data_IF_324724101182
#
_entry.id   IF_324724101182
#
_cell.length_a   1.000
_cell.length_b   1.000
_cell.length_c   1.000
_cell.angle_alpha   90.00
_cell.angle_beta   90.00
_cell.angle_gamma   90.00
#
_symmetry.space_group_name_H-M   'P 1'
#
loop_
_entity.id
_entity.type
_entity.pdbx_description
1 polymer ?
#
# COMPACT_ATOMS: atom_id res chain seq x y z
N UNK A 1 61.23 13.72 -44.74
CA UNK A 1 60.32 13.01 -44.52
C UNK A 1 58.95 12.83 -44.76
N UNK A 2 58.49 11.70 -45.47
CA UNK A 2 57.40 11.24 -46.12
C UNK A 2 56.52 12.33 -47.09
N UNK A 3 56.26 11.19 -48.20
CA UNK A 3 55.82 12.25 -49.80
C UNK A 3 54.04 11.92 -49.93
N UNK A 4 53.67 12.56 -50.64
CA UNK A 4 52.80 12.63 -51.33
C UNK A 4 51.27 11.76 -51.30
N UNK A 5 50.43 12.78 -51.81
CA UNK A 5 49.03 12.07 -52.67
C UNK A 5 49.32 10.84 -53.58
N UNK A 6 48.59 10.17 -53.69
CA UNK A 6 47.96 9.29 -55.08
C UNK A 6 46.72 8.11 -54.66
N UNK A 7 45.41 8.18 -55.64
CA UNK A 7 45.11 7.00 -56.27
C UNK A 7 44.33 5.96 -55.14
N UNK A 8 43.00 5.70 -55.39
CA UNK A 8 42.51 5.06 -56.08
C UNK A 8 42.83 3.54 -56.74
N UNK A 9 41.64 2.75 -56.53
CA UNK A 9 41.50 1.61 -57.23
C UNK A 9 41.89 0.21 -56.61
N UNK A 10 41.37 -0.69 -56.44
CA UNK A 10 40.94 -2.46 -56.77
C UNK A 10 41.54 -3.55 -55.38
N UNK A 11 40.74 -3.50 -54.50
CA UNK A 11 40.34 -5.50 -54.95
C UNK A 11 38.16 -5.32 -54.66
N UNK A 12 38.15 -5.62 -56.24
CA UNK A 12 36.85 -5.90 -56.29
C UNK A 12 36.62 -7.94 -56.16
N UNK A 13 35.93 -8.32 -55.34
CA UNK A 13 35.52 -9.52 -55.51
C UNK A 13 34.56 -9.78 -54.29
N UNK A 14 33.13 -9.46 -55.50
CA UNK A 14 32.29 -10.34 -55.60
C UNK A 14 31.70 -11.26 -54.44
N UNK A 15 30.67 -10.45 -54.18
CA UNK A 15 29.23 -11.32 -53.39
C UNK A 15 28.17 -10.78 -53.94
N UNK A 16 27.34 -10.97 -55.21
CA UNK A 16 25.97 -10.71 -55.80
C UNK A 16 24.80 -10.69 -54.33
N UNK A 17 24.82 -9.75 -54.00
CA UNK A 17 23.78 -10.04 -52.97
C UNK A 17 22.52 -9.51 -54.08
N UNK A 18 21.84 -10.64 -54.22
CA UNK A 18 20.95 -11.24 -54.90
C UNK A 18 19.81 -10.28 -54.65
N UNK A 19 19.17 -8.72 -55.10
CA UNK A 19 18.26 -8.56 -55.17
C UNK A 19 17.66 -9.26 -56.34
N UNK A 20 16.40 -9.83 -55.75
CA UNK A 20 15.67 -10.14 -56.98
C UNK A 20 14.86 -9.11 -57.81
N UNK A 21 15.84 -9.38 -58.74
CA UNK A 21 15.23 -8.76 -60.09
C UNK A 21 14.21 -8.60 -60.80
N UNK A 22 13.55 -7.73 -60.61
CA UNK A 22 12.09 -7.29 -61.02
C UNK A 22 12.08 -7.86 -62.17
N UNK A 23 11.63 -9.21 -62.38
CA UNK A 23 10.78 -9.90 -63.58
C UNK A 23 9.88 -9.44 -64.79
N UNK A 24 10.62 -8.00 -65.13
CA UNK A 24 10.27 -7.36 -65.93
C UNK A 24 9.71 -7.84 -67.42
N UNK A 25 8.29 -8.51 -67.29
CA UNK A 25 7.54 -8.93 -68.27
C UNK A 25 6.64 -8.06 -69.24
N UNK A 26 7.56 -7.10 -70.43
CA UNK A 26 7.31 -6.58 -71.18
C UNK A 26 6.83 -5.32 -71.11
N UNK A 27 7.90 -4.25 -69.75
CA UNK A 27 7.99 -3.23 -69.51
C UNK A 27 6.68 -2.35 -68.71
N UNK A 28 6.00 -2.81 -68.10
CA UNK A 28 4.98 -3.00 -67.35
C UNK A 28 5.58 -3.03 -65.45
N UNK A 29 5.46 -2.35 -64.90
CA UNK A 29 5.48 -2.68 -63.18
C UNK A 29 4.03 -3.36 -63.11
N UNK A 30 3.89 -4.72 -62.63
CA UNK A 30 2.63 -5.77 -62.40
C UNK A 30 2.07 -4.86 -61.05
N UNK A 31 1.23 -4.07 -61.01
CA UNK A 31 1.00 -3.39 -58.88
C UNK A 31 0.52 -4.84 -58.63
N UNK A 32 0.29 -5.92 -58.81
CA UNK A 32 -0.79 -6.50 -57.95
C UNK A 32 0.96 -7.62 -57.56
N UNK A 33 1.78 -8.13 -58.11
CA UNK A 33 2.99 -8.49 -57.44
C UNK A 33 3.97 -8.13 -56.78
N UNK A 34 4.35 -6.60 -57.20
CA UNK A 34 4.84 -5.70 -56.39
C UNK A 34 4.03 -5.37 -54.87
N UNK A 35 2.91 -5.33 -55.15
CA UNK A 35 2.14 -5.41 -53.31
C UNK A 35 2.13 -6.62 -52.97
N UNK A 36 2.18 -7.77 -53.71
CA UNK A 36 2.85 -9.01 -52.48
C UNK A 36 3.99 -9.36 -52.48
N UNK A 37 4.98 -8.76 -52.94
CA UNK A 37 6.33 -8.65 -52.56
C UNK A 37 6.65 -7.56 -51.69
N UNK A 38 6.21 -6.56 -51.29
CA UNK A 38 6.08 -5.38 -50.32
C UNK A 38 5.26 -6.29 -49.17
N UNK A 39 5.48 -6.94 -49.11
CA UNK A 39 4.25 -8.17 -47.81
C UNK A 39 5.40 -7.22 -46.20
N UNK A 40 4.92 -6.09 -46.26
CA UNK A 40 5.23 -5.50 -44.81
C UNK A 40 4.40 -6.56 -43.86
N UNK A 41 5.24 -7.35 -43.43
CA UNK A 41 5.05 -8.19 -41.94
C UNK A 41 4.63 -7.70 -41.11
N UNK A 42 3.25 -8.24 -40.87
CA UNK A 42 2.76 -7.70 -39.77
C UNK A 42 3.71 -7.86 -38.28
N UNK A 43 4.14 -6.88 -38.24
CA UNK A 43 5.20 -7.05 -36.87
C UNK A 43 4.28 -6.42 -35.39
N UNK A 44 4.11 -8.06 -34.56
CA UNK A 44 3.22 -7.99 -33.33
C UNK A 44 4.08 -6.81 -32.27
N UNK A 45 4.92 -6.19 -32.75
CA UNK A 45 6.10 -5.56 -31.67
C UNK A 45 4.98 -4.79 -30.31
N UNK A 46 4.08 -3.68 -31.07
CA UNK A 46 2.95 -3.57 -30.73
C UNK A 46 2.55 -4.17 -29.38
N UNK A 47 2.24 -5.35 -29.34
CA UNK A 47 1.54 -5.84 -28.24
C UNK A 47 2.53 -6.25 -27.40
N UNK A 48 3.60 -5.96 -27.16
CA UNK A 48 4.62 -5.85 -26.47
C UNK A 48 4.90 -4.77 -25.27
N UNK A 49 4.43 -3.45 -25.59
CA UNK A 49 3.89 -2.09 -24.64
C UNK A 49 2.87 -2.99 -23.41
N UNK A 50 2.57 -2.44 -22.77
CA UNK A 50 2.30 -2.90 -21.39
C UNK A 50 0.45 -2.19 -21.67
N UNK A 51 0.73 -1.28 -22.08
CA UNK A 51 -1.03 -0.95 -22.51
C UNK A 51 -1.53 -1.67 -23.48
N UNK A 52 -1.30 -2.41 -24.41
CA UNK A 52 -1.83 -3.61 -25.21
C UNK A 52 -2.80 -4.00 -24.55
N UNK A 53 -2.48 -4.85 -23.48
CA UNK A 53 -3.00 -5.46 -22.69
C UNK A 53 -4.15 -5.59 -21.67
N UNK A 54 -3.85 -4.00 -21.30
CA UNK A 54 -4.40 -3.15 -20.44
C UNK A 54 -5.84 -3.04 -21.23
N UNK A 55 -5.79 -2.38 -22.52
CA UNK A 55 -6.91 -2.17 -23.41
C UNK A 55 -7.70 -3.60 -23.81
N UNK A 56 -6.88 -4.21 -23.87
CA UNK A 56 -7.73 -5.89 -24.73
C UNK A 56 -8.81 -6.15 -23.12
N UNK A 57 -7.94 -6.28 -22.19
CA UNK A 57 -8.81 -6.01 -20.73
C UNK A 57 -10.10 -5.35 -20.21
N UNK A 58 -9.78 -4.45 -20.82
CA UNK A 58 -10.89 -2.95 -20.71
C UNK A 58 -12.09 -3.68 -21.94
N UNK A 59 -11.24 -3.49 -22.95
CA UNK A 59 -12.45 -3.52 -24.30
C UNK A 59 -13.00 -5.23 -24.00
N UNK A 60 -12.49 -6.31 -23.30
CA UNK A 60 -13.11 -7.34 -22.78
C UNK A 60 -14.26 -6.69 -22.26
N UNK A 61 -13.92 -5.97 -21.15
CA UNK A 61 -14.67 -6.10 -19.69
C UNK A 61 -15.87 -5.05 -20.11
N UNK A 62 -15.83 -4.11 -21.39
CA UNK A 62 -16.75 -3.53 -21.70
C UNK A 62 -17.95 -4.10 -22.85
N UNK A 63 -17.11 -5.16 -23.61
CA UNK A 63 -18.02 -6.20 -24.01
C UNK A 63 -18.58 -7.02 -22.99
N UNK A 64 -18.46 -7.79 -22.19
CA UNK A 64 -19.17 -8.51 -21.76
C UNK A 64 -19.92 -7.50 -20.71
N UNK A 65 -19.99 -6.38 -19.97
CA UNK A 65 -20.87 -5.32 -19.45
C UNK A 65 -21.97 -5.38 -20.17
N UNK A 66 -21.87 -5.20 -21.70
CA UNK A 66 -22.90 -4.51 -22.85
C UNK A 66 -24.16 -6.27 -22.96
N UNK A 67 -22.91 -6.96 -23.44
CA UNK A 67 -23.70 -8.37 -22.87
C UNK A 67 -24.34 -9.06 -21.88
N UNK A 68 -24.27 -8.24 -20.75
CA UNK A 68 -25.04 -8.87 -19.82
C UNK A 68 -25.95 -7.38 -19.71
N UNK A 69 -26.26 -6.35 -20.49
CA UNK A 69 -26.99 -5.37 -20.25
C UNK A 69 -26.98 -4.07 -19.61
N UNK A 70 -25.49 -4.16 -19.27
CA UNK A 70 -25.09 -2.65 -18.53
C UNK A 70 -24.55 -1.60 -19.75
N UNK A 71 -24.13 -0.63 -19.18
CA UNK A 71 -23.91 0.85 -20.08
C UNK A 71 -22.04 0.67 -20.29
N UNK A 72 -22.02 0.65 -21.63
CA UNK A 72 -20.60 0.71 -22.30
C UNK A 72 -20.38 1.22 -23.24
N UNK A 73 -18.93 1.36 -23.41
CA UNK A 73 -18.37 2.62 -24.62
C UNK A 73 -19.37 1.96 -26.51
N UNK A 74 -18.61 0.49 -26.72
CA UNK A 74 -19.20 0.37 -27.79
C UNK A 74 -20.16 -0.02 -27.59
N UNK A 75 -21.05 -0.31 -28.65
CA UNK A 75 -22.41 -1.33 -29.27
C UNK A 75 -21.68 -2.84 -29.69
N UNK A 76 -21.83 -3.66 -28.85
CA UNK A 76 -21.35 -4.79 -29.29
C UNK A 76 -21.63 -5.67 -30.16
N UNK A 77 -22.95 -5.73 -30.95
CA UNK A 77 -23.93 -6.50 -31.32
C UNK A 77 -23.48 -6.93 -32.53
N UNK A 78 -23.51 -8.90 -32.19
CA UNK A 78 -23.08 -9.94 -33.10
C UNK A 78 -21.13 -9.67 -33.30
N UNK A 79 -20.42 -9.18 -31.96
CA UNK A 79 -18.90 -9.21 -32.26
C UNK A 79 -18.96 -10.02 -31.00
N UNK A 80 -17.84 -10.78 -30.83
CA UNK A 80 -16.91 -11.78 -29.86
C UNK A 80 -16.26 -10.38 -28.97
N UNK A 81 -16.14 -10.87 -27.65
CA UNK A 81 -15.14 -10.13 -26.73
C UNK A 81 -13.84 -10.98 -26.63
N UNK A 82 -13.17 -9.90 -27.95
CA UNK A 82 -11.49 -10.45 -28.51
C UNK A 82 -10.80 -9.31 -28.92
N UNK A 83 -9.79 -9.20 -29.18
CA UNK A 83 -8.63 -8.12 -29.33
C UNK A 83 -9.18 -7.84 -30.97
N UNK A 84 -9.45 -8.38 -32.14
CA UNK A 84 -9.94 -8.34 -33.22
C UNK A 84 -11.23 -7.02 -33.19
N UNK A 85 -12.31 -7.41 -32.58
CA UNK A 85 -13.63 -7.26 -31.82
C UNK A 85 -13.67 -5.66 -31.67
N UNK A 86 -12.35 -5.65 -30.79
CA UNK A 86 -11.98 -4.29 -30.00
C UNK A 86 -11.83 -3.11 -30.62
N UNK A 87 -10.47 -3.87 -31.82
CA UNK A 87 -9.82 -2.81 -32.95
C UNK A 87 -11.27 -2.67 -34.22
N UNK A 88 -12.07 -3.56 -34.49
CA UNK A 88 -12.90 -3.04 -35.05
C UNK A 88 -14.28 -2.57 -34.65
N UNK A 89 -14.53 -2.37 -33.48
CA UNK A 89 -15.01 -0.97 -32.69
C UNK A 89 -14.48 0.23 -32.31
N UNK A 90 -13.22 0.08 -32.29
CA UNK A 90 -12.56 1.40 -32.50
C UNK A 90 -12.47 2.21 -34.04
N UNK A 91 -12.37 1.06 -34.49
CA UNK A 91 -12.62 1.76 -36.33
C UNK A 91 -13.90 2.15 -37.10
N UNK A 92 -15.09 1.72 -36.37
CA UNK A 92 -16.56 2.03 -36.68
C UNK A 92 -16.48 3.46 -35.80
N UNK A 93 -15.56 3.78 -35.13
CA UNK A 93 -15.71 5.61 -34.51
C UNK A 93 -14.23 5.98 -34.62
N UNK A 94 -14.01 6.26 -35.68
CA UNK A 94 -12.49 7.27 -36.75
C UNK A 94 -12.26 7.96 -35.62
N UNK A 95 -13.16 8.85 -34.61
CA UNK A 95 -12.85 9.70 -34.02
C UNK A 95 -12.07 9.77 -32.62
N UNK A 96 -12.49 8.23 -32.14
CA UNK A 96 -11.90 7.45 -30.99
C UNK A 96 -10.25 6.52 -31.05
N UNK A 97 -10.15 6.97 -32.20
CA UNK A 97 -8.76 5.95 -32.82
C UNK A 97 -7.67 6.96 -32.20
N UNK A 98 -7.40 8.40 -32.20
CA UNK A 98 -6.40 9.34 -31.14
C UNK A 98 -6.55 9.07 -29.79
N UNK A 99 -7.74 8.89 -28.81
CA UNK A 99 -7.96 8.76 -27.44
C UNK A 99 -7.27 7.21 -27.21
N UNK A 100 -8.01 6.18 -28.22
CA UNK A 100 -7.39 4.98 -27.84
C UNK A 100 -5.84 4.25 -28.36
N UNK A 101 -5.22 5.29 -29.02
CA UNK A 101 -3.68 5.35 -29.65
C UNK A 101 -2.90 5.65 -28.06
N UNK A 102 -3.75 6.91 -28.26
CA UNK A 102 -2.83 7.52 -27.00
C UNK A 102 -2.77 7.06 -25.70
N UNK A 103 -3.65 6.27 -25.22
CA UNK A 103 -4.73 5.60 -23.98
C UNK A 103 -3.48 4.38 -23.85
N UNK A 104 -3.48 3.71 -25.22
CA UNK A 104 -2.49 2.50 -25.20
C UNK A 104 -1.28 2.90 -24.68
N UNK A 105 -0.80 4.22 -25.84
CA UNK A 105 0.87 4.13 -25.50
C UNK A 105 1.61 5.05 -24.58
N UNK A 106 0.92 5.53 -23.89
CA UNK A 106 1.14 6.11 -23.02
C UNK A 106 0.83 5.14 -21.19
N UNK A 107 0.07 4.12 -21.30
CA UNK A 107 -0.21 3.56 -20.64
C UNK A 107 0.81 2.85 -19.28
N UNK A 108 0.86 2.87 -18.11
CA UNK A 108 2.12 2.30 -17.25
C UNK A 108 3.21 3.45 -17.55
N UNK A 109 3.59 4.45 -18.41
CA UNK A 109 4.23 5.72 -18.33
C UNK A 109 3.88 6.07 -16.55
N UNK A 110 5.48 6.68 -16.30
CA UNK A 110 5.49 7.38 -15.03
C UNK A 110 4.31 8.44 -14.70
N UNK A 111 3.74 8.87 -15.94
CA UNK A 111 2.91 10.60 -16.14
C UNK A 111 1.76 10.18 -15.70
N UNK A 112 1.49 8.70 -16.11
CA UNK A 112 -0.33 8.19 -16.41
C UNK A 112 -0.20 7.30 -15.78
N UNK A 113 0.64 6.12 -15.25
CA UNK A 113 0.11 4.95 -14.70
C UNK A 113 -0.39 4.16 -14.94
N UNK A 114 -0.57 3.49 -14.25
CA UNK A 114 -1.19 1.82 -14.66
C UNK A 114 -1.83 1.12 -13.27
N UNK A 115 -3.73 0.51 -13.91
CA UNK A 115 -3.87 -0.13 -12.68
C UNK A 115 -3.17 -1.40 -11.76
N UNK A 116 -3.45 -1.37 -10.63
CA UNK A 116 -3.10 -2.79 -10.15
C UNK A 116 -3.88 -4.14 -10.18
N UNK A 117 -4.93 -3.62 -10.56
CA UNK A 117 -5.64 -4.68 -10.83
C UNK A 117 -7.07 -5.12 -11.76
N UNK A 118 -7.38 -5.60 -12.51
CA UNK A 118 -8.31 -5.31 -13.27
C UNK A 118 -10.22 -5.71 -12.44
N UNK A 119 -9.54 -6.46 -11.47
CA UNK A 119 -10.78 -6.81 -10.76
C UNK A 119 -11.97 -5.61 -10.01
N UNK A 120 -13.15 -5.73 -10.63
CA UNK A 120 -14.34 -5.14 -10.03
C UNK A 120 -14.02 -4.58 -8.34
N UNK A 121 -14.03 -2.84 -8.40
CA UNK A 121 -14.37 -2.56 -7.22
C UNK A 121 -13.91 -0.81 -6.80
N UNK A 122 -13.95 -0.27 -5.42
CA UNK A 122 -13.32 1.13 -5.98
C UNK A 122 -12.46 1.69 -6.29
N UNK A 123 -11.29 0.74 -5.46
CA UNK A 123 -9.97 1.49 -5.64
C UNK A 123 -9.64 1.28 -7.41
N UNK A 124 -10.36 0.07 -8.34
CA UNK A 124 -9.78 0.22 -9.34
C UNK A 124 -10.57 0.88 -10.02
N UNK A 125 -11.95 1.47 -10.09
CA UNK A 125 -12.59 2.64 -10.17
C UNK A 125 -11.86 4.13 -10.40
N UNK A 126 -11.47 4.43 -9.18
CA UNK A 126 -10.29 5.55 -8.70
C UNK A 126 -9.14 5.70 -9.47
N UNK A 127 -8.52 4.00 -9.90
CA UNK A 127 -6.87 3.97 -10.29
C UNK A 127 -7.93 4.51 -12.10
N UNK A 128 -8.54 4.24 -12.66
CA UNK A 128 -9.47 4.55 -13.89
C UNK A 128 -9.72 5.85 -14.29
N UNK A 129 -10.22 6.57 -13.18
CA UNK A 129 -10.23 8.14 -12.92
C UNK A 129 -8.89 8.50 -12.81
N UNK A 130 -7.96 8.25 -12.34
CA UNK A 130 -6.75 8.74 -12.16
C UNK A 130 -5.96 8.71 -13.61
N UNK A 131 -6.32 7.63 -14.36
CA UNK A 131 -5.27 7.49 -15.80
C UNK A 131 -5.73 8.25 -16.88
N UNK A 132 -7.12 8.75 -16.63
CA UNK A 132 -7.37 9.21 -17.45
C UNK A 132 -7.39 10.88 -17.63
N UNK A 133 -7.67 11.23 -16.06
CA UNK A 133 -7.19 12.63 -15.73
C UNK A 133 -5.75 12.89 -16.15
N UNK A 134 -4.82 11.74 -16.12
CA UNK A 134 -3.26 12.12 -16.26
C UNK A 134 -3.44 12.08 -17.80
N UNK A 135 -3.55 11.38 -17.93
CA UNK A 135 -3.54 10.95 -19.78
C UNK A 135 -4.17 12.51 -20.16
N UNK A 136 -4.75 12.95 -19.62
CA UNK A 136 -5.05 14.50 -20.19
C UNK A 136 -4.29 15.60 -19.91
N UNK A 137 -3.83 15.76 -18.89
CA UNK A 137 -2.38 16.37 -18.64
C UNK A 137 -1.30 16.35 -19.42
N UNK A 138 -1.04 15.27 -19.82
CA UNK A 138 0.14 14.32 -20.87
C UNK A 138 -0.09 14.85 -22.33
N UNK A 139 -1.38 14.97 -22.51
CA UNK A 139 -1.87 15.43 -23.82
C UNK A 139 -2.12 16.52 -24.31
N UNK A 140 -1.97 17.32 -22.87
CA UNK A 140 -1.83 18.79 -23.39
C UNK A 140 -0.60 19.43 -23.41
N UNK A 141 0.65 18.50 -24.07
CA UNK A 141 1.81 18.95 -24.01
C UNK A 141 1.86 18.89 -26.18
N UNK A 142 1.88 19.69 -27.27
CA UNK A 142 2.16 19.10 -28.17
C UNK A 142 3.18 18.29 -28.66
N UNK A 143 4.50 18.54 -28.18
CA UNK A 143 5.27 18.03 -28.44
C UNK A 143 4.89 16.30 -27.84
N UNK A 144 4.39 15.95 -27.37
CA UNK A 144 4.13 14.08 -26.83
C UNK A 144 2.93 13.83 -27.88
N UNK A 145 2.40 14.38 -28.25
CA UNK A 145 1.22 14.72 -29.22
C UNK A 145 1.85 13.89 -30.42
N UNK A 146 2.99 14.69 -30.98
CA UNK A 146 3.95 14.37 -32.31
C UNK A 146 4.15 13.10 -32.29
N UNK A 147 4.90 13.31 -30.81
CA UNK A 147 5.58 11.36 -30.80
C UNK A 147 4.91 10.77 -31.05
N UNK A 148 3.81 10.45 -29.74
CA UNK A 148 2.28 9.55 -30.26
C UNK A 148 1.80 9.35 -31.98
N UNK A 149 1.89 10.55 -32.36
CA UNK A 149 1.56 10.56 -33.99
C UNK A 149 2.46 9.43 -34.53
N UNK A 150 4.01 10.40 -34.82
CA UNK A 150 4.48 9.10 -35.18
C UNK A 150 4.52 7.80 -35.37
N UNK A 151 4.75 7.27 -33.91
CA UNK A 151 4.49 5.85 -33.35
C UNK A 151 2.84 5.27 -34.09
N UNK A 152 2.09 6.14 -34.04
CA UNK A 152 0.74 5.89 -34.34
C UNK A 152 1.01 5.19 -36.06
N UNK A 153 1.41 6.36 -36.93
CA UNK A 153 1.65 5.48 -38.12
C UNK A 153 2.59 4.56 -38.15
N UNK A 154 3.63 4.07 -37.53
CA UNK A 154 4.25 2.92 -37.85
C UNK A 154 3.47 1.58 -37.41
N UNK A 155 2.18 2.19 -36.29
CA UNK A 155 2.14 0.65 -35.91
C UNK A 155 0.41 0.61 -36.23
N UNK A 156 -0.23 1.64 -36.36
CA UNK A 156 -1.56 1.77 -36.96
C UNK A 156 -1.88 0.76 -37.77
N UNK A 157 -1.62 0.17 -39.09
CA UNK A 157 -1.17 -1.17 -40.15
C UNK A 157 -0.77 -2.25 -39.16
N UNK A 158 -0.17 -2.96 -38.57
CA UNK A 158 0.14 -4.06 -38.10
C UNK A 158 -0.75 -4.22 -36.61
N UNK A 159 -1.66 -3.08 -36.32
CA UNK A 159 -2.42 -3.20 -35.17
C UNK A 159 -4.14 -3.47 -35.96
N UNK A 160 -4.02 -2.67 -36.92
CA UNK A 160 -5.40 -2.88 -38.23
C UNK A 160 -5.83 -1.69 -37.94
N UNK A 161 -5.58 -0.91 -37.12
CA UNK A 161 -6.18 0.68 -37.26
C UNK A 161 -6.52 1.33 -38.36
N UNK A 162 -7.67 1.91 -38.39
CA UNK A 162 -7.78 3.01 -39.82
C UNK A 162 -7.04 4.10 -39.80
N UNK A 163 -6.37 4.74 -40.92
CA UNK A 163 -5.64 5.57 -41.09
C UNK A 163 -6.53 7.13 -40.61
N UNK A 164 -5.70 8.05 -39.32
CA UNK A 164 -6.28 9.20 -39.13
C UNK A 164 -5.47 10.00 -39.79
N UNK A 165 -5.74 11.53 -40.47
CA UNK A 165 -4.62 12.68 -40.53
C UNK A 165 -3.70 13.05 -39.34
N UNK A 166 -2.94 13.63 -39.35
CA UNK A 166 -2.16 14.35 -38.32
C UNK A 166 -3.23 15.59 -37.70
N UNK A 167 -3.62 15.96 -38.72
CA UNK A 167 -4.76 17.09 -38.56
C UNK A 167 -6.17 16.50 -37.09
N UNK A 168 -6.18 15.61 -37.93
CA UNK A 168 -7.47 14.67 -37.30
C UNK A 168 -7.16 14.18 -35.89
N UNK A 169 -6.12 13.88 -36.01
CA UNK A 169 -5.47 12.60 -34.35
C UNK A 169 -5.05 14.34 -33.63
N UNK A 170 -4.39 15.10 -33.97
CA UNK A 170 -4.14 16.10 -33.02
C UNK A 170 -5.20 17.03 -32.51
N UNK A 171 -6.22 17.09 -33.55
CA UNK A 171 -7.87 18.01 -33.11
C UNK A 171 -8.61 16.54 -32.31
N UNK A 172 -8.79 15.67 -32.24
CA UNK A 172 -8.94 14.41 -31.77
C UNK A 172 -8.61 14.54 -30.21
N UNK A 173 -7.08 14.53 -29.54
CA UNK A 173 -6.11 14.73 -28.82
C UNK A 173 -6.76 15.93 -27.91
N UNK A 174 -6.69 17.16 -28.63
CA UNK A 174 -6.95 18.24 -28.30
C UNK A 174 -8.68 18.53 -27.51
N UNK A 175 -9.30 17.72 -28.61
CA UNK A 175 -10.88 17.77 -27.42
C UNK A 175 -11.05 17.15 -26.41
N UNK A 176 -10.04 16.03 -26.36
CA UNK A 176 -9.90 15.25 -25.01
C UNK A 176 -9.12 15.90 -24.00
N UNK A 177 -8.52 16.64 -24.41
CA UNK A 177 -7.26 17.25 -23.18
C UNK A 177 -8.34 18.85 -22.52
N UNK A 178 -9.14 19.22 -23.55
CA UNK A 178 -9.97 20.42 -23.02
C UNK A 178 -10.75 19.79 -21.76
N UNK A 179 -11.26 18.02 -21.66
CA UNK A 179 -12.16 18.45 -20.29
C UNK A 179 -11.51 17.67 -19.49
N UNK A 180 -9.75 17.99 -19.34
CA UNK A 180 -8.93 17.93 -18.43
C UNK A 180 -9.30 18.17 -16.99
N UNK A 181 -10.57 19.11 -16.45
CA UNK A 181 -10.58 19.76 -15.35
C UNK A 181 -11.76 19.64 -15.04
N UNK A 182 -12.56 18.71 -15.97
CA UNK A 182 -13.82 17.68 -15.56
C UNK A 182 -13.54 16.07 -15.04
N UNK A 183 -12.09 15.55 -15.89
CA UNK A 183 -11.82 14.09 -15.54
C UNK A 183 -11.06 14.58 -14.00
N UNK A 184 -10.27 15.33 -13.73
CA UNK A 184 -9.60 15.48 -12.46
C UNK A 184 -10.55 15.81 -11.61
N UNK A 185 -11.27 16.59 -11.58
CA UNK A 185 -12.25 16.94 -10.88
C UNK A 185 -13.11 15.95 -10.23
N UNK A 186 -13.55 14.68 -11.43
CA UNK A 186 -14.50 13.39 -10.83
C UNK A 186 -13.40 12.72 -10.45
N UNK A 187 -12.28 12.57 -11.10
CA UNK A 187 -11.08 11.75 -10.01
C UNK A 187 -10.63 12.17 -8.58
N UNK A 188 -11.19 13.47 -8.53
CA UNK A 188 -11.28 14.15 -6.87
C UNK A 188 -12.40 13.41 -6.41
N UNK A 189 -13.12 13.89 -7.09
CA UNK A 189 -14.51 13.37 -5.98
C UNK A 189 -14.16 12.13 -5.37
N UNK A 190 -14.30 11.34 -6.27
CA UNK A 190 -14.12 9.91 -6.02
C UNK A 190 -13.06 9.10 -5.25
N UNK A 191 -12.03 9.70 -5.64
CA UNK A 191 -10.68 9.45 -4.17
C UNK A 191 -11.18 10.22 -2.82
N UNK A 192 -12.15 11.30 -2.61
CA UNK A 192 -12.76 11.90 -1.55
C UNK A 192 -13.53 10.93 -0.72
N UNK A 193 -14.41 10.18 -1.89
CA UNK A 193 -15.59 9.58 -1.20
C UNK A 193 -15.22 8.12 -0.89
N UNK A 194 -13.81 7.66 -1.48
CA UNK A 194 -13.24 6.77 -1.20
C UNK A 194 -12.25 6.72 -0.15
N UNK A 195 -12.16 7.56 0.06
CA UNK A 195 -11.25 8.04 1.68
C UNK A 195 -12.16 8.08 2.21
N UNK A 196 -12.67 8.96 2.37
CA UNK A 196 -14.39 8.72 4.15
C UNK A 196 -14.96 7.67 3.76
N UNK A 197 -15.04 6.60 3.17
CA UNK A 197 -15.77 5.28 3.55
C UNK A 197 -14.40 4.35 4.07
N UNK A 198 -12.94 4.63 3.27
CA UNK A 198 -12.27 3.62 4.37
C UNK A 198 -12.19 4.18 5.74
N UNK A 199 -11.96 5.63 5.96
CA UNK A 199 -12.41 6.27 7.59
C UNK A 199 -13.35 6.03 8.40
N UNK A 200 -13.95 5.52 7.58
CA UNK A 200 -15.96 5.19 8.24
C UNK A 200 -15.79 3.62 8.98
N UNK A 201 -15.30 2.85 7.83
CA UNK A 201 -15.10 1.29 8.20
C UNK A 201 -14.10 1.09 8.72
N UNK A 202 -12.97 1.55 8.79
CA UNK A 202 -11.60 1.36 9.88
C UNK A 202 -11.96 1.56 11.38
N UNK A 203 -13.00 3.33 11.50
CA UNK A 203 -13.41 3.67 12.71
C UNK A 203 -14.39 2.76 13.21
N UNK A 204 -15.23 2.14 12.27
CA UNK A 204 -16.39 0.93 12.87
C UNK A 204 -15.81 -0.60 13.50
N UNK A 205 -14.87 -0.42 12.49
CA UNK A 205 -13.81 -1.60 13.08
C UNK A 205 -13.06 -1.70 14.23
N UNK A 206 -12.48 -0.81 14.68
CA UNK A 206 -11.68 -0.76 15.57
C UNK A 206 -12.65 -0.44 16.72
N UNK A 207 -13.94 -0.06 16.51
CA UNK A 207 -15.42 -0.18 17.71
C UNK A 207 -15.40 -1.54 17.91
N UNK A 208 -15.61 -1.89 16.83
CA UNK A 208 -15.82 -3.43 16.97
C UNK A 208 -14.76 -4.38 17.84
N UNK A 209 -13.35 -4.23 17.52
CA UNK A 209 -11.98 -4.81 17.14
C UNK A 209 -12.23 -4.71 19.15
N UNK A 210 -12.52 -3.45 19.71
CA UNK A 210 -12.65 -3.14 20.97
C UNK A 210 -13.61 -3.63 21.94
N UNK A 211 -14.56 -3.54 21.61
CA UNK A 211 -16.35 -3.81 22.13
C UNK A 211 -15.44 -6.19 22.41
N UNK A 212 -15.24 -6.41 21.23
CA UNK A 212 -14.58 -8.11 21.53
C UNK A 212 -13.84 -7.92 22.13
N UNK A 213 -12.81 -7.05 22.66
CA UNK A 213 -11.54 -7.10 23.58
C UNK A 213 -12.12 -6.93 24.79
N UNK A 214 -12.86 -6.12 25.15
CA UNK A 214 -13.78 -5.99 26.34
C UNK A 214 -14.49 -7.32 26.47
N UNK A 215 -15.14 -7.57 26.00
CA UNK A 215 -16.24 -8.59 26.21
C UNK A 215 -15.35 -10.12 26.71
N UNK A 216 -14.00 -10.13 25.87
CA UNK A 216 -13.37 -11.35 26.27
C UNK A 216 -12.39 -11.51 27.33
N UNK A 217 -12.70 -10.05 28.50
CA UNK A 217 -12.11 -10.11 29.74
C UNK A 217 -12.33 -11.62 30.70
N UNK A 218 -11.59 -11.74 31.15
CA UNK A 218 -11.31 -12.61 32.41
C UNK A 218 -10.73 -12.47 33.44
N UNK A 219 -10.92 -12.75 34.98
CA UNK A 219 -10.41 -12.39 35.45
C UNK A 219 -9.23 -13.04 36.15
N UNK A 220 -7.97 -12.96 36.24
CA UNK A 220 -7.17 -13.71 36.75
C UNK A 220 -6.93 -13.55 38.57
N UNK A 221 -6.19 -14.63 38.74
CA UNK A 221 -5.40 -14.48 40.62
C UNK A 221 -4.16 -14.97 39.92
N UNK A 222 -3.29 -14.11 40.65
CA UNK A 222 -1.67 -13.87 40.77
C UNK A 222 -1.45 -14.41 41.50
N UNK A 223 -1.38 -16.09 41.37
CA UNK A 223 -0.22 -17.15 42.15
C UNK A 223 1.46 -17.18 42.24
N UNK A 224 1.70 -16.16 42.97
CA UNK A 224 3.26 -16.14 42.73
C UNK A 224 3.92 -16.61 44.25
N UNK A 225 3.69 -17.16 44.79
CA UNK A 225 4.49 -18.09 45.65
C UNK A 225 3.64 -19.14 45.83
N UNK A 226 4.02 -20.69 46.61
CA UNK A 226 3.22 -21.60 47.10
C UNK A 226 3.25 -21.50 48.36
N UNK A 227 3.99 -21.31 48.91
CA UNK A 227 4.22 -20.57 50.26
C UNK A 227 4.58 -19.45 50.94
N UNK A 228 3.97 -18.85 50.99
CA UNK A 228 4.51 -16.85 51.51
C UNK A 228 5.28 -16.86 52.93
N UNK A 229 6.39 -16.13 52.82
CA UNK A 229 6.83 -15.54 54.11
C UNK A 229 6.03 -14.82 54.45
N UNK A 230 6.07 -14.17 55.63
CA UNK A 230 5.08 -12.99 56.41
C UNK A 230 5.42 -11.81 55.63
N UNK A 231 6.64 -12.00 54.53
CA UNK A 231 6.81 -9.72 54.11
C UNK A 231 6.47 -10.46 53.13
N UNK A 232 6.44 -11.73 51.63
CA UNK A 232 5.37 -11.97 50.89
C UNK A 232 3.86 -11.94 50.87
N UNK A 233 3.63 -12.09 52.20
CA UNK A 233 2.02 -11.95 52.33
C UNK A 233 1.65 -10.29 52.29
N UNK A 234 2.78 -9.78 53.00
CA UNK A 234 2.10 -7.94 53.04
C UNK A 234 2.27 -7.67 51.10
N UNK A 235 2.74 -7.99 50.41
CA UNK A 235 2.63 -7.84 49.18
C UNK A 235 1.58 -8.38 48.33
N UNK A 236 1.28 -9.49 48.58
CA UNK A 236 -0.06 -10.52 48.08
C UNK A 236 -0.96 -9.92 48.52
N UNK A 237 -1.06 -9.23 49.82
CA UNK A 237 -2.20 -8.26 50.30
C UNK A 237 -2.33 -6.95 49.59
N UNK A 238 -1.67 -6.49 49.21
CA UNK A 238 -1.29 -5.38 48.38
C UNK A 238 -1.89 -5.51 46.86
N UNK A 239 -1.35 -6.45 46.56
CA UNK A 239 -2.16 -6.99 44.93
C UNK A 239 -3.38 -6.94 45.22
N UNK A 240 -3.70 -8.14 46.25
CA UNK A 240 -5.24 -8.69 45.92
C UNK A 240 -6.09 -7.13 46.22
N UNK A 241 -5.46 -6.03 46.80
CA UNK A 241 -6.28 -4.58 46.31
C UNK A 241 -6.80 -4.15 44.82
N UNK A 242 -6.18 -5.11 43.77
CA UNK A 242 -6.02 -4.83 42.51
C UNK A 242 -7.15 -5.63 41.55
N UNK A 243 -7.76 -5.42 41.02
CA UNK A 243 -8.61 -6.33 40.13
C UNK A 243 -7.77 -6.69 38.40
N UNK A 244 -7.14 -7.98 38.87
CA UNK A 244 -6.10 -8.32 37.62
C UNK A 244 -7.08 -8.93 36.46
N UNK A 245 -7.06 -8.95 35.38
CA UNK A 245 -7.70 -9.46 34.23
C UNK A 245 -6.96 -9.55 32.87
N UNK A 246 -7.26 -10.35 32.30
CA UNK A 246 -6.12 -10.85 30.63
C UNK A 246 -7.61 -10.68 29.93
N UNK A 247 -6.94 -10.06 28.95
CA UNK A 247 -8.35 -9.95 27.66
C UNK A 247 -7.59 -10.69 25.91
N UNK A 248 -8.05 -11.30 25.39
CA UNK A 248 -8.04 -11.62 24.01
C UNK A 248 -6.15 -11.27 23.20
N UNK A 249 -6.36 -10.43 23.23
CA UNK A 249 -5.07 -10.04 23.12
C UNK A 249 -3.31 -9.91 23.95
N UNK A 250 -3.73 -11.01 24.84
CA UNK A 250 -3.23 -11.78 25.84
C UNK A 250 -2.23 -10.76 26.46
N UNK A 251 -2.86 -9.36 27.05
CA UNK A 251 -2.22 -8.63 27.95
C UNK A 251 -3.03 -8.57 29.04
N UNK A 252 -2.48 -8.83 30.14
CA UNK A 252 -2.56 -8.38 31.67
C UNK A 252 -3.05 -7.13 31.93
N UNK A 253 -4.58 -6.86 32.34
CA UNK A 253 -4.62 -5.24 33.34
C UNK A 253 -5.02 -5.55 34.48
N UNK A 254 -4.59 -4.30 34.91
CA UNK A 254 -4.66 -4.20 36.19
C UNK A 254 -5.61 -3.03 36.61
N UNK A 255 -7.14 -3.02 37.18
CA UNK A 255 -7.85 -1.88 37.43
C UNK A 255 -8.54 -1.69 36.06
N UNK A 256 -8.43 -2.47 34.75
CA UNK A 256 -8.76 -2.42 33.33
C UNK A 256 -7.70 -1.70 32.45
N UNK A 257 -6.64 -1.00 33.43
CA UNK A 257 -5.77 -0.58 32.64
C UNK A 257 -4.35 -1.46 32.38
N UNK A 258 -3.60 -1.70 31.07
CA UNK A 258 -2.54 -1.81 30.61
C UNK A 258 -1.93 -2.32 32.20
N UNK A 259 -0.86 -3.36 31.31
CA UNK A 259 -0.35 -3.93 32.74
C UNK A 259 0.97 -4.12 32.21
N UNK A 260 0.90 -5.75 31.97
CA UNK A 260 1.83 -6.46 30.67
C UNK A 260 1.51 -7.48 29.79
N UNK A 261 2.09 -8.21 29.80
CA UNK A 261 1.58 -9.17 28.25
C UNK A 261 1.22 -10.63 29.41
N UNK A 262 0.58 -11.38 29.52
CA UNK A 262 0.99 -12.23 29.83
C UNK A 262 1.63 -13.37 29.78
N UNK A 263 2.73 -13.50 28.96
CA UNK A 263 3.88 -13.89 28.99
C UNK A 263 4.59 -13.15 30.31
N UNK A 264 4.31 -12.33 30.03
CA UNK A 264 5.35 -11.41 31.28
C UNK A 264 4.90 -11.32 32.41
N UNK A 265 3.62 -12.27 32.53
CA UNK A 265 3.44 -12.03 34.71
C UNK A 265 4.05 -13.35 34.81
N UNK A 266 4.91 -14.00 34.11
CA UNK A 266 6.08 -15.38 34.15
C UNK A 266 7.26 -14.65 35.14
N UNK A 267 7.41 -13.47 34.75
CA UNK A 267 8.48 -12.89 35.50
C UNK A 267 8.23 -12.05 36.51
N UNK A 268 6.86 -11.79 36.84
CA UNK A 268 6.51 -11.18 37.76
C UNK A 268 6.90 -11.21 39.31
N UNK A 269 7.13 -12.46 39.52
CA UNK A 269 7.54 -12.58 40.73
C UNK A 269 8.83 -12.76 40.63
N UNK A 270 10.01 -13.22 40.06
CA UNK A 270 10.79 -12.66 40.38
C UNK A 270 11.65 -11.14 40.08
N UNK A 271 10.31 -10.23 39.79
CA UNK A 271 10.58 -9.12 39.93
C UNK A 271 9.89 -8.49 40.98
N UNK A 272 9.16 -8.82 41.43
CA UNK A 272 8.73 -8.63 43.13
C UNK A 272 9.77 -9.24 43.99
N UNK A 273 10.41 -10.37 44.37
CA UNK A 273 11.44 -11.21 44.72
C UNK A 273 12.64 -9.96 44.66
N UNK A 274 12.75 -9.39 43.60
CA UNK A 274 13.59 -8.23 43.28
C UNK A 274 13.82 -6.99 44.14
N UNK A 275 12.58 -6.61 43.75
CA UNK A 275 12.00 -5.35 44.30
C UNK A 275 12.26 -5.41 46.12
N UNK A 276 11.86 -7.06 47.00
CA UNK A 276 11.86 -6.86 47.82
C UNK A 276 13.53 -6.73 48.39
N UNK A 277 14.13 -7.68 47.63
CA UNK A 277 15.35 -7.97 48.00
C UNK A 277 16.54 -6.62 48.10
N UNK A 278 15.82 -5.46 47.69
CA UNK A 278 16.60 -3.63 48.04
C UNK A 278 16.42 -3.72 49.23
N UNK A 279 14.95 -4.18 49.82
CA UNK A 279 14.96 -4.12 51.68
C UNK A 279 15.93 -4.88 52.30
N UNK A 280 16.69 -5.72 51.34
CA UNK A 280 17.53 -6.40 52.70
C UNK A 280 18.79 -5.58 53.15
N UNK A 281 18.86 -5.45 54.63
CA UNK A 281 19.43 -4.89 55.47
C UNK A 281 20.66 -5.65 55.56
N UNK A 282 22.09 -5.33 55.45
CA UNK A 282 23.02 -6.00 56.20
C UNK A 282 23.25 -5.97 57.57
N UNK A 283 22.78 -6.55 58.59
CA UNK A 283 22.92 -6.06 59.52
C UNK A 283 24.57 -6.17 60.54
N UNK A 284 24.62 -5.46 60.99
CA UNK A 284 26.27 -5.43 61.30
C UNK A 284 27.03 -6.30 62.64
N UNK A 285 25.98 -7.35 62.81
CA UNK A 285 26.71 -8.13 63.74
C UNK A 285 26.54 -9.53 63.32
N UNK A 286 25.84 -10.02 62.00
CA UNK A 286 25.71 -11.65 61.99
C UNK A 286 25.01 -11.33 60.37
N UNK A 287 25.91 -12.31 59.67
CA UNK A 287 26.26 -12.41 58.05
C UNK A 287 24.65 -13.03 57.52
N UNK A 288 23.54 -12.71 58.08
CA UNK A 288 22.85 -12.94 56.90
C UNK A 288 21.86 -11.74 56.97
N UNK A 289 21.16 -11.87 55.84
CA UNK A 289 20.40 -10.57 54.98
C UNK A 289 19.28 -10.91 55.29
N UNK A 290 18.47 -9.90 56.05
CA UNK A 290 17.34 -10.07 56.99
C UNK A 290 16.40 -8.77 56.01
N UNK A 291 15.04 -9.30 55.36
CA UNK A 291 14.37 -8.34 55.11
C UNK A 291 13.98 -7.56 56.00
N UNK A 292 13.85 -6.13 55.80
CA UNK A 292 13.46 -4.93 56.74
C UNK A 292 11.94 -5.15 56.35
N UNK A 293 10.81 -5.17 57.29
CA UNK A 293 9.70 -5.49 57.32
C UNK A 293 9.49 -3.96 57.02
N UNK A 294 9.74 -3.22 57.50
CA UNK A 294 9.47 -1.94 57.23
C UNK A 294 9.55 -1.09 55.78
N UNK A 295 10.51 -1.43 55.12
CA UNK A 295 10.85 -1.26 53.46
C UNK A 295 9.79 -1.76 52.99
N UNK A 296 9.72 -3.43 53.03
CA UNK A 296 8.49 -4.12 52.66
C UNK A 296 7.00 -3.46 52.94
N UNK A 297 6.64 -2.89 53.79
CA UNK A 297 5.42 -2.56 53.90
C UNK A 297 5.40 -0.92 52.89
N UNK A 298 6.48 -0.31 52.92
CA UNK A 298 6.82 0.63 51.76
C UNK A 298 6.15 0.48 50.28
N UNK A 299 6.93 -0.42 50.54
CA UNK A 299 6.35 -1.23 49.05
C UNK A 299 4.92 -1.89 48.21
N UNK A 300 4.27 -2.54 50.07
CA UNK A 300 2.82 -2.70 49.54
C UNK A 300 2.31 -1.48 49.76
N UNK A 301 2.60 -0.45 50.56
CA UNK A 301 2.00 1.23 49.76
C UNK A 301 2.32 1.47 48.71
N UNK A 302 3.33 1.57 48.05
CA UNK A 302 3.29 1.80 46.63
C UNK A 302 2.62 1.01 45.37
N UNK A 303 2.13 -0.47 45.97
CA UNK A 303 1.60 -1.10 45.21
C UNK A 303 0.13 -1.08 45.29
N UNK A 304 -0.33 -0.31 46.36
CA UNK A 304 -1.63 0.12 46.27
C UNK A 304 -2.04 1.48 45.96
N UNK A 305 -1.05 1.90 45.73
CA UNK A 305 -0.86 3.51 44.98
C UNK A 305 -1.40 3.37 43.98
N UNK A 306 -0.62 2.09 43.52
CA UNK A 306 -0.46 2.24 41.97
C UNK A 306 -1.59 1.76 41.42
N UNK A 307 -2.35 0.94 41.91
CA UNK A 307 -3.82 -0.19 42.19
C UNK A 307 -4.81 1.36 41.86
N UNK A 308 -4.68 2.28 43.12
CA UNK A 308 -5.83 3.56 43.00
C UNK A 308 -5.54 4.49 42.02
N UNK A 309 -4.38 4.58 41.61
CA UNK A 309 -3.60 5.66 40.15
C UNK A 309 -4.10 4.79 39.02
N UNK A 310 -4.44 3.45 38.85
CA UNK A 310 -4.66 2.68 37.56
C UNK A 310 -6.18 2.98 37.97
N UNK A 311 -7.01 3.19 38.80
CA UNK A 311 -8.62 3.32 38.60
C UNK A 311 -8.76 4.97 38.52
N UNK A 312 -8.17 5.96 38.46
CA UNK A 312 -7.96 7.32 38.06
C UNK A 312 -8.56 7.20 36.65
N UNK A 313 -9.69 8.19 37.07
CA UNK A 313 -9.95 8.40 35.49
C UNK A 313 -9.64 9.56 34.95
N UNK A 314 -8.87 10.44 35.69
CA UNK A 314 -8.32 11.54 35.14
C UNK A 314 -6.79 11.37 34.12
N UNK A 315 -6.49 10.44 34.31
CA UNK A 315 -5.09 9.58 33.95
C UNK A 315 -5.38 9.23 32.66
N UNK A 316 -5.08 9.55 31.37
CA UNK A 316 -5.40 8.81 30.03
C UNK A 316 -4.77 7.46 30.15
N UNK A 317 -4.93 6.79 29.09
CA UNK A 317 -4.33 5.31 29.04
C UNK A 317 -2.84 5.53 28.34
N UNK A 318 -2.71 7.01 27.61
CA UNK A 318 -1.37 7.66 26.76
C UNK A 318 -0.44 7.69 28.29
N UNK A 319 -0.95 8.35 29.64
CA UNK A 319 -0.18 8.86 30.22
C UNK A 319 0.53 7.79 31.09
N UNK A 320 -1.06 6.89 31.05
CA UNK A 320 -0.36 5.80 32.18
C UNK A 320 0.52 4.49 31.46
N UNK A 321 0.79 4.43 30.06
CA UNK A 321 1.57 3.27 29.44
C UNK A 321 2.84 4.37 29.09
N UNK A 322 2.67 5.56 29.42
CA UNK A 322 4.54 6.25 29.07
C UNK A 322 4.56 6.03 30.80
N UNK A 323 4.06 6.29 31.57
CA UNK A 323 4.47 6.31 32.87
C UNK A 323 4.87 4.54 33.35
N UNK A 324 3.97 3.46 32.81
CA UNK A 324 5.10 2.02 32.48
C UNK A 324 6.47 2.15 31.90
N UNK A 325 6.47 3.32 31.25
CA UNK A 325 8.04 2.77 30.07
C UNK A 325 9.14 3.21 31.60
N UNK A 326 8.78 4.17 32.54
CA UNK A 326 9.64 5.01 33.65
C UNK A 326 9.45 3.84 34.89
N UNK A 327 8.44 3.22 34.85
CA UNK A 327 8.59 2.40 35.77
C UNK A 327 8.54 0.92 35.43
N UNK A 328 9.13 0.24 34.33
CA UNK A 328 9.39 -1.06 34.26
C UNK A 328 10.68 -1.60 34.01
N UNK A 329 10.77 -2.88 34.40
CA UNK A 329 11.44 -3.90 34.38
C UNK A 329 13.03 -3.44 33.32
N UNK A 330 12.98 -2.98 31.84
CA UNK A 330 14.08 -2.80 31.14
C UNK A 330 14.60 -1.69 30.90
N UNK A 331 13.76 -0.45 31.90
CA UNK A 331 14.67 1.01 31.77
C UNK A 331 15.21 1.27 32.86
N UNK A 332 15.00 0.39 34.14
CA UNK A 332 15.41 0.80 35.68
C UNK A 332 16.93 0.74 35.80
N UNK A 333 17.49 1.45 36.42
CA UNK A 333 19.51 1.58 36.93
C UNK A 333 19.12 -0.41 37.45
N UNK A 334 18.36 -1.07 38.55
CA UNK A 334 17.98 -2.20 38.46
C UNK A 334 17.29 -2.57 37.61
N UNK A 335 18.08 -3.73 36.75
CA UNK A 335 17.12 -4.74 35.64
C UNK A 335 16.39 -5.19 36.93
N UNK A 336 15.35 -5.65 36.38
CA UNK A 336 14.00 -6.23 36.64
C UNK A 336 13.24 -6.19 37.72
N UNK A 337 13.39 -4.69 38.50
CA UNK A 337 12.83 -4.21 39.46
C UNK A 337 11.30 -3.62 38.95
N UNK A 338 10.13 -3.51 39.58
CA UNK A 338 9.16 -2.78 38.96
C UNK A 338 9.21 -1.81 40.46
N UNK A 339 9.24 -0.47 40.19
CA UNK A 339 9.04 0.68 40.72
C UNK A 339 7.62 1.16 40.47
N UNK A 340 6.39 0.37 41.58
CA UNK A 340 5.17 0.47 41.56
C UNK A 340 5.08 2.09 41.64
N UNK A 341 5.38 2.95 42.72
CA UNK A 341 5.67 4.04 43.37
C UNK A 341 5.73 5.51 42.27
N UNK A 342 6.80 4.80 41.71
CA UNK A 342 7.70 5.68 40.44
C UNK A 342 6.52 5.82 39.24
N UNK A 343 6.17 4.61 38.94
CA UNK A 343 4.72 4.24 37.54
C UNK A 343 3.78 5.69 38.13
N UNK A 344 2.96 5.01 39.20
CA UNK A 344 2.05 5.88 40.01
C UNK A 344 2.25 7.19 40.16
N UNK A 345 3.19 8.05 39.89
CA UNK A 345 3.98 8.98 40.28
C UNK A 345 3.97 9.73 38.77
N UNK A 346 4.84 8.99 38.09
CA UNK A 346 5.13 9.60 36.20
C UNK A 346 3.42 9.71 35.81
N UNK A 347 2.99 8.80 36.17
CA UNK A 347 1.04 8.73 35.62
C UNK A 347 0.63 9.96 35.41
N UNK A 348 0.53 10.79 36.59
CA UNK A 348 0.19 11.81 37.28
C UNK A 348 0.87 13.06 36.89
N UNK A 349 2.13 12.76 36.42
CA UNK A 349 2.95 14.24 35.92
C UNK A 349 2.63 13.75 34.19
N UNK A 350 2.72 12.72 33.90
CA UNK A 350 2.26 12.97 31.87
C UNK A 350 0.81 13.46 31.78
N UNK A 351 -0.45 12.75 33.15
CA UNK A 351 -1.47 13.63 32.60
C UNK A 351 -1.33 14.85 32.86
N UNK A 352 -0.76 15.62 33.54
CA UNK A 352 -0.58 17.01 33.97
C UNK A 352 0.10 17.62 32.91
N UNK A 353 0.51 17.09 32.09
CA UNK A 353 1.66 17.54 30.62
C UNK A 353 0.20 17.11 29.54
N UNK A 354 -0.76 16.76 29.78
CA UNK A 354 -1.95 16.67 28.72
C UNK A 354 -1.68 15.68 27.73
N UNK A 355 -1.01 14.32 28.42
CA UNK A 355 -0.82 13.15 27.81
C UNK A 355 -2.01 12.17 26.78
#
# INVERSE_FOLDING_TARGET
MKKRTNAIMKLAVFLPLAFPLVSCTAGKIDPAKALNQMHIVKNDGYKKRPGWDALVSLGIDDCKTYKNGGDSLFKWDGLQCDDKSIIKSVNEKPQLIPIFYAAYHEYGSYEVGSISTFEPGARTGEEMAKILANLAIVLSNPAKIDAIYEDYENDRWSMGLNKVSKSDFTNGIATFSKNRDALASSYQKTHDENQKQYQADRTAQAKRDQEELLASERPINLVLWSNPTPEQKIIINALNTIKFTIRGNRVAYANGRWFMSVDGLGSLRNSLDMSMSSCSDVGAYVGEKVLSRACVQGLAENIVEWGKTAKDTSISDRAWRAAAIDGSITYNPIKYEILFGHWAGMARVYASRGY
#
